data_IF_556258905953
#
_entry.id   IF_556258905953
#
_cell.length_a   1.000
_cell.length_b   1.000
_cell.length_c   1.000
_cell.angle_alpha   90.00
_cell.angle_beta   90.00
_cell.angle_gamma   90.00
#
_symmetry.space_group_name_H-M   'P 1'
#
loop_
_entity.id
_entity.type
_entity.pdbx_description
1 polymer ?
#
# COMPACT_ATOMS: atom_id res chain seq x y z
N UNK A 1 37.78 9.95 23.92
CA UNK A 1 36.38 10.12 23.71
C UNK A 1 35.85 10.67 22.48
N UNK A 2 35.61 9.45 21.55
CA UNK A 2 35.29 10.15 20.18
C UNK A 2 33.66 10.10 20.63
N UNK A 3 32.94 11.06 20.00
CA UNK A 3 31.61 10.96 20.34
C UNK A 3 31.20 10.39 19.08
N UNK A 4 30.61 9.43 19.31
CA UNK A 4 29.64 8.42 18.15
C UNK A 4 28.81 9.13 17.54
N UNK A 5 28.64 10.46 15.95
CA UNK A 5 28.05 11.12 15.47
C UNK A 5 27.07 10.17 15.40
N UNK A 6 25.82 10.81 16.26
CA UNK A 6 24.54 10.61 15.91
C UNK A 6 23.96 10.85 14.50
N UNK A 7 23.67 9.10 13.64
CA UNK A 7 23.52 9.00 12.31
C UNK A 7 22.25 10.28 12.18
N UNK A 8 22.57 11.07 10.94
CA UNK A 8 21.09 12.00 10.43
C UNK A 8 20.34 11.20 10.05
N UNK A 9 19.26 11.90 10.80
CA UNK A 9 17.31 11.25 10.55
C UNK A 9 16.69 12.28 9.93
N UNK A 10 15.95 11.78 9.11
CA UNK A 10 14.59 12.98 8.90
C UNK A 10 13.64 12.28 9.60
N UNK A 11 12.71 13.19 9.21
CA UNK A 11 11.45 13.14 10.52
C UNK A 11 10.27 13.62 9.40
N UNK A 12 8.87 12.79 9.35
CA UNK A 12 8.07 12.91 8.28
C UNK A 12 7.41 14.44 9.30
N UNK A 13 6.66 15.13 8.55
CA UNK A 13 6.22 16.57 9.12
C UNK A 13 5.41 17.22 7.90
N UNK A 14 4.91 18.26 8.17
CA UNK A 14 3.89 18.73 7.27
C UNK A 14 4.86 19.14 5.59
N UNK A 15 6.10 19.27 5.67
CA UNK A 15 6.73 19.82 4.60
C UNK A 15 7.06 18.68 3.90
N UNK A 16 7.61 17.27 4.54
CA UNK A 16 7.23 16.15 3.89
C UNK A 16 5.71 15.73 3.33
N UNK A 17 4.34 15.96 3.78
CA UNK A 17 3.77 15.60 3.45
C UNK A 17 3.02 16.30 1.88
N UNK A 18 3.65 18.31 2.33
CA UNK A 18 3.21 18.75 1.18
C UNK A 18 4.39 18.72 -0.32
N UNK A 19 5.54 17.73 0.04
CA UNK A 19 6.47 17.89 -0.67
C UNK A 19 5.70 16.29 -1.60
N UNK A 20 5.20 15.28 -1.48
CA UNK A 20 5.00 14.17 -1.74
C UNK A 20 3.40 14.67 -2.69
N UNK A 21 2.68 15.18 -1.97
CA UNK A 21 1.26 15.86 -2.52
C UNK A 21 1.87 16.55 -3.67
N UNK A 22 2.87 17.87 -3.67
CA UNK A 22 2.85 18.17 -4.82
C UNK A 22 3.98 17.83 -5.94
N UNK A 23 4.62 16.97 -5.35
CA UNK A 23 5.29 15.96 -6.44
C UNK A 23 4.08 14.96 -7.19
N UNK A 24 3.33 14.56 -6.32
CA UNK A 24 2.77 14.10 -7.03
C UNK A 24 1.68 14.63 -8.67
N UNK A 25 0.81 15.50 -8.40
CA UNK A 25 0.46 16.45 -8.58
C UNK A 25 1.15 16.64 -9.99
N UNK A 26 2.34 17.55 -9.96
CA UNK A 26 3.49 17.96 -10.92
C UNK A 26 3.46 16.79 -11.61
N UNK A 27 4.05 15.43 -10.93
CA UNK A 27 4.03 14.33 -11.75
C UNK A 27 3.09 14.08 -12.79
N UNK A 28 1.85 13.76 -12.69
CA UNK A 28 0.61 13.62 -13.46
C UNK A 28 0.18 14.76 -14.28
N UNK A 29 0.38 16.29 -13.61
CA UNK A 29 0.00 17.27 -14.74
C UNK A 29 1.29 17.23 -15.93
N UNK A 30 2.20 16.26 -15.59
CA UNK A 30 3.38 16.66 -16.60
C UNK A 30 2.90 15.73 -17.87
N UNK A 31 2.19 14.68 -17.56
CA UNK A 31 1.32 13.35 -18.13
C UNK A 31 0.04 14.05 -18.80
N UNK A 32 0.09 14.88 -18.20
CA UNK A 32 -1.41 15.61 -18.68
C UNK A 32 -1.32 16.40 -20.08
N UNK A 33 -0.23 17.36 -19.11
CA UNK A 33 0.41 18.35 -20.65
C UNK A 33 1.04 17.86 -21.87
N UNK A 34 1.47 16.21 -21.61
CA UNK A 34 2.04 15.55 -22.83
C UNK A 34 1.06 15.09 -23.45
N UNK A 35 0.03 14.58 -22.39
CA UNK A 35 -1.36 14.41 -23.28
C UNK A 35 -1.80 15.36 -24.52
N UNK A 36 -1.92 16.74 -24.04
CA UNK A 36 -2.38 17.68 -24.81
C UNK A 36 -1.51 18.09 -26.00
N UNK A 37 -0.65 18.45 -25.89
CA UNK A 37 0.63 18.42 -26.80
C UNK A 37 0.46 16.99 -28.08
N UNK A 38 0.39 16.00 -27.46
CA UNK A 38 -0.01 14.67 -28.40
C UNK A 38 -1.69 14.50 -28.96
N UNK A 39 -2.36 15.26 -28.27
CA UNK A 39 -3.66 15.80 -29.25
C UNK A 39 -3.22 16.78 -30.34
N UNK A 40 -2.85 17.67 -30.35
CA UNK A 40 -2.43 19.21 -31.38
C UNK A 40 -1.67 18.63 -32.28
N UNK A 41 -0.42 18.07 -31.87
CA UNK A 41 0.49 18.05 -32.57
C UNK A 41 1.04 16.44 -33.46
N UNK A 42 0.02 15.20 -33.29
CA UNK A 42 -0.13 14.16 -33.56
C UNK A 42 -1.62 13.58 -33.73
N UNK A 43 -2.30 14.33 -33.68
CA UNK A 43 -3.88 13.72 -33.50
C UNK A 43 -4.04 12.51 -32.64
N UNK A 44 -3.51 12.52 -31.78
CA UNK A 44 -3.63 10.92 -30.64
C UNK A 44 -3.82 11.72 -29.55
N UNK A 45 -4.79 11.04 -28.59
CA UNK A 45 -5.42 11.11 -27.29
C UNK A 45 -4.97 9.61 -26.58
N UNK A 46 -3.46 10.37 -26.04
CA UNK A 46 -3.25 9.22 -25.61
C UNK A 46 -4.64 8.36 -24.27
N UNK A 47 -5.27 9.75 -23.31
CA UNK A 47 -5.74 9.05 -22.52
C UNK A 47 -6.84 8.15 -22.82
N UNK A 48 -7.26 7.50 -24.20
CA UNK A 48 -7.70 6.21 -24.27
C UNK A 48 -7.06 5.03 -24.91
N UNK A 49 -5.35 5.38 -24.78
CA UNK A 49 -4.41 4.22 -24.63
C UNK A 49 -4.48 3.31 -23.11
N UNK A 50 -4.35 2.24 -23.15
CA UNK A 50 -4.26 1.32 -21.93
C UNK A 50 -3.03 1.47 -21.48
N UNK A 51 -1.58 2.11 -22.19
CA UNK A 51 -0.53 2.45 -21.05
C UNK A 51 -0.80 3.85 -20.55
N UNK A 52 -1.79 4.79 -20.57
CA UNK A 52 -1.46 5.99 -20.15
C UNK A 52 -1.63 5.44 -18.80
N UNK A 53 -2.98 5.09 -18.27
CA UNK A 53 -2.84 4.78 -16.61
C UNK A 53 -1.35 4.36 -16.06
N UNK A 54 -0.94 3.41 -17.16
CA UNK A 54 0.28 3.45 -16.37
C UNK A 54 1.48 4.09 -16.37
N UNK A 55 1.38 4.79 -17.21
CA UNK A 55 2.51 6.14 -17.38
C UNK A 55 2.07 7.58 -16.42
N UNK A 56 0.72 7.74 -16.26
CA UNK A 56 0.60 8.09 -15.33
C UNK A 56 0.64 8.21 -13.99
N UNK A 57 0.15 6.98 -13.27
CA UNK A 57 0.34 6.47 -12.16
C UNK A 57 1.81 6.77 -11.68
N UNK A 58 2.96 6.16 -12.42
CA UNK A 58 4.49 5.71 -12.65
C UNK A 58 4.96 7.27 -12.45
N UNK A 59 4.64 8.27 -13.03
CA UNK A 59 4.62 9.63 -12.95
C UNK A 59 4.15 10.63 -11.96
N UNK A 60 3.05 10.19 -11.19
CA UNK A 60 2.69 11.04 -10.10
C UNK A 60 3.37 10.36 -9.16
N UNK A 61 3.47 8.78 -8.49
CA UNK A 61 4.17 8.83 -7.94
C UNK A 61 5.90 8.74 -7.71
N UNK A 62 6.36 8.75 -8.86
CA UNK A 62 8.00 9.18 -8.88
C UNK A 62 8.22 10.48 -8.56
N UNK A 63 7.17 11.36 -9.03
CA UNK A 63 7.08 12.73 -8.68
C UNK A 63 6.66 12.89 -7.32
N UNK A 64 6.16 12.17 -6.53
CA UNK A 64 6.21 12.43 -5.06
C UNK A 64 7.32 11.82 -4.47
N UNK A 65 7.98 11.05 -4.69
CA UNK A 65 9.42 10.47 -4.01
C UNK A 65 10.14 11.38 -4.50
N UNK A 66 10.75 11.44 -5.70
CA UNK A 66 11.55 12.60 -6.25
C UNK A 66 11.83 13.88 -5.52
N UNK A 67 10.41 14.74 -5.22
CA UNK A 67 9.95 15.70 -4.50
C UNK A 67 10.54 15.82 -3.26
N UNK A 68 10.09 14.45 -2.36
CA UNK A 68 10.43 13.87 -1.07
C UNK A 68 11.82 14.11 -0.59
N UNK A 69 12.68 13.44 -1.70
CA UNK A 69 13.90 12.91 -1.70
C UNK A 69 15.22 13.87 -2.10
N UNK A 70 14.54 14.94 -3.16
CA UNK A 70 15.00 15.93 -3.46
C UNK A 70 15.48 17.40 -2.29
N UNK A 71 14.01 17.86 -2.09
CA UNK A 71 13.51 18.81 -1.27
C UNK A 71 13.74 18.56 0.46
N UNK A 72 13.38 17.62 0.67
CA UNK A 72 13.36 16.82 2.54
C UNK A 72 14.15 16.09 2.89
N UNK A 73 14.69 14.57 2.21
CA UNK A 73 15.52 14.17 2.33
C UNK A 73 17.22 13.77 2.58
N UNK A 74 17.63 15.13 1.14
CA UNK A 74 18.74 14.57 0.63
C UNK A 74 19.43 16.25 1.36
N UNK A 75 18.95 17.05 1.62
CA UNK A 75 19.47 18.44 2.42
C UNK A 75 19.22 18.19 4.03
N UNK A 76 18.66 17.36 4.16
CA UNK A 76 18.87 16.67 5.61
C UNK A 76 19.51 15.43 6.21
N UNK A 77 20.12 14.70 5.07
CA UNK A 77 20.71 13.26 5.16
C UNK A 77 22.06 13.26 4.63
N UNK A 78 22.43 14.15 3.41
CA UNK A 78 23.22 14.02 2.83
C UNK A 78 23.86 13.34 1.79
N UNK A 79 22.49 12.25 1.52
CA UNK A 79 22.53 11.46 0.56
C UNK A 79 21.38 10.86 -0.24
N UNK A 80 21.14 10.39 -1.14
CA UNK A 80 19.75 9.96 -1.91
C UNK A 80 18.90 8.94 -1.22
N UNK A 81 17.62 9.12 -0.94
CA UNK A 81 16.94 8.22 -0.69
C UNK A 81 17.09 6.64 -0.75
N UNK A 82 17.29 6.39 0.19
CA UNK A 82 17.62 3.98 0.01
C UNK A 82 16.74 3.61 1.11
N UNK A 83 16.32 2.35 0.55
CA UNK A 83 15.66 1.27 1.33
C UNK A 83 16.65 -0.08 1.58
N UNK A 84 16.03 -0.73 2.85
CA UNK A 84 16.68 -1.82 3.03
C UNK A 84 15.57 -2.67 1.72
N UNK A 85 16.21 -3.48 0.97
CA UNK A 85 15.05 -4.75 0.24
C UNK A 85 15.86 -5.57 0.63
N UNK A 86 16.54 -6.60 1.49
CA UNK A 86 16.92 -7.59 2.28
C UNK A 86 15.94 -8.16 2.41
N UNK A 87 16.33 -9.66 1.83
CA UNK A 87 15.13 -11.27 2.12
C UNK A 87 15.92 -11.75 3.34
N UNK A 88 14.85 -11.84 3.77
CA UNK A 88 15.00 -12.82 5.02
C UNK A 88 15.30 -14.25 4.74
N UNK A 89 15.50 -15.14 5.89
CA UNK A 89 14.95 -16.60 5.54
C UNK A 89 13.98 -16.86 5.10
N UNK A 90 14.09 -18.26 4.32
CA UNK A 90 12.53 -18.38 3.87
C UNK A 90 11.35 -18.78 5.23
N UNK A 91 11.82 -19.48 6.14
CA UNK A 91 11.09 -19.41 7.59
C UNK A 91 10.29 -17.89 8.07
N UNK A 92 10.71 -16.38 7.62
CA UNK A 92 10.01 -15.49 7.55
C UNK A 92 9.11 -15.51 6.59
N UNK A 93 9.26 -16.22 5.21
CA UNK A 93 7.68 -16.01 4.22
C UNK A 93 6.92 -16.84 4.32
N UNK A 94 7.05 -18.17 5.14
CA UNK A 94 6.12 -19.24 5.50
C UNK A 94 5.39 -18.55 6.84
N UNK A 95 5.76 -17.78 7.59
CA UNK A 95 4.79 -16.76 8.54
C UNK A 95 4.61 -15.66 8.27
N UNK A 96 4.92 -14.97 7.49
CA UNK A 96 4.17 -13.68 7.11
C UNK A 96 2.96 -13.95 5.95
N UNK A 97 3.09 -14.97 5.33
CA UNK A 97 1.79 -15.06 3.65
C UNK A 97 1.16 -15.86 4.26
N UNK A 98 0.97 -16.78 5.49
CA UNK A 98 -0.02 -17.34 6.05
C UNK A 98 -0.81 -15.89 7.31
N UNK A 99 -0.04 -15.52 7.51
CA UNK A 99 -0.69 -14.43 8.62
C UNK A 99 -1.19 -13.11 7.60
N UNK A 100 -1.02 -13.03 6.73
CA UNK A 100 -1.34 -12.23 5.74
C UNK A 100 -2.77 -12.40 5.18
N UNK A 101 -2.76 -13.30 4.79
CA UNK A 101 -3.99 -14.44 4.28
C UNK A 101 -4.83 -14.69 5.07
N UNK A 102 -4.70 -14.87 6.29
CA UNK A 102 -5.35 -14.90 7.80
C UNK A 102 -6.38 -13.46 7.73
N UNK A 103 -5.16 -12.09 8.14
CA UNK A 103 -6.12 -11.11 7.73
C UNK A 103 -7.15 -10.97 6.39
N UNK A 104 -6.57 -11.04 5.53
CA UNK A 104 -7.35 -11.07 4.31
C UNK A 104 -8.32 -11.10 4.45
N UNK A 105 -9.09 -12.94 5.16
CA UNK A 105 -10.02 -13.06 5.13
C UNK A 105 -10.94 -12.32 6.70
N UNK A 106 -10.56 -12.11 7.76
CA UNK A 106 -10.60 -10.46 8.53
C UNK A 106 -11.06 -9.74 7.99
N UNK A 107 -10.33 -9.28 6.97
CA UNK A 107 -11.05 -7.70 6.35
C UNK A 107 -11.85 -8.09 5.20
N UNK A 108 -11.91 -8.97 4.53
CA UNK A 108 -13.18 -9.46 3.95
C UNK A 108 -14.22 -9.72 4.70
N UNK A 109 -14.79 -9.69 5.94
CA UNK A 109 -15.47 -10.15 6.16
C UNK A 109 -15.86 -9.07 6.80
N UNK A 110 -14.93 -7.61 7.66
CA UNK A 110 -15.28 -6.59 8.27
C UNK A 110 -15.51 -5.25 6.83
N UNK A 111 -15.11 -5.57 5.46
CA UNK A 111 -15.44 -5.21 4.32
C UNK A 111 -17.50 -4.92 3.98
N UNK A 112 -17.62 -6.27 4.48
CA UNK A 112 -18.84 -6.94 4.27
C UNK A 112 -20.15 -6.36 5.36
N UNK A 113 -19.64 -6.24 6.23
CA UNK A 113 -20.68 -5.00 7.01
C UNK A 113 -20.88 -4.03 6.64
N UNK A 114 -20.20 -3.57 5.98
CA UNK A 114 -20.30 -1.67 4.86
C UNK A 114 -21.65 -1.84 3.74
N UNK A 115 -23.03 -1.88 3.77
CA UNK A 115 -23.50 -2.01 2.94
C UNK A 115 -23.58 -1.48 1.54
N UNK A 116 -23.96 -2.56 0.82
CA UNK A 116 -23.62 -1.86 -1.10
C UNK A 116 -25.28 -1.62 -0.99
N UNK A 117 -26.16 -1.06 -0.63
CA UNK A 117 -27.44 -0.82 -1.23
C UNK A 117 -27.84 0.61 -0.22
N UNK A 118 -28.99 1.18 -0.58
CA UNK A 118 -29.69 2.06 -0.09
C UNK A 118 -29.57 3.45 -0.69
N UNK A 119 -30.04 4.70 -0.08
CA UNK A 119 -30.18 5.85 -0.86
C UNK A 119 -28.74 6.76 -0.79
N UNK A 120 -27.74 5.62 0.26
CA UNK A 120 -26.52 6.58 0.08
C UNK A 120 -25.88 5.63 0.13
N UNK A 121 -25.10 4.72 0.28
CA UNK A 121 -23.93 3.73 -0.23
C UNK A 121 -24.36 3.36 -1.25
N UNK A 122 -25.60 2.53 -1.83
CA UNK A 122 -26.06 2.01 -2.72
C UNK A 122 -25.78 2.84 -4.31
N UNK A 123 -25.89 3.97 -3.88
CA UNK A 123 -25.46 5.01 -5.14
C UNK A 123 -23.78 5.10 -4.96
N UNK A 124 -23.17 4.84 -3.67
CA UNK A 124 -21.87 5.80 -3.78
C UNK A 124 -20.93 4.49 -4.18
N UNK A 125 -21.59 3.01 -3.83
CA UNK A 125 -20.92 1.55 -4.62
C UNK A 125 -21.25 1.63 -6.02
N UNK A 126 -22.22 1.84 -6.48
CA UNK A 126 -22.50 1.73 -7.98
C UNK A 126 -21.29 2.68 -8.99
N UNK A 127 -21.62 3.84 -7.93
CA UNK A 127 -20.59 4.56 -8.75
C UNK A 127 -18.93 4.48 -8.67
N UNK A 128 -18.60 3.71 -7.61
CA UNK A 128 -16.93 3.20 -7.60
C UNK A 128 -17.26 2.25 -8.78
N UNK A 129 -18.16 1.10 -8.62
CA UNK A 129 -17.95 -0.20 -9.65
C UNK A 129 -18.15 0.41 -10.82
N UNK A 130 -18.58 1.49 -11.26
CA UNK A 130 -19.07 1.66 -12.73
C UNK A 130 -17.29 2.52 -13.01
N UNK A 131 -17.10 3.46 -12.03
CA UNK A 131 -15.62 3.78 -12.12
C UNK A 131 -14.67 3.00 -12.86
N UNK A 132 -14.31 2.24 -11.82
CA UNK A 132 -13.32 0.68 -11.99
C UNK A 132 -13.68 0.21 -13.37
N UNK A 133 -14.96 -0.08 -13.72
CA UNK A 133 -15.43 -0.96 -15.09
C UNK A 133 -14.74 0.06 -16.19
N UNK A 134 -14.63 1.30 -16.07
CA UNK A 134 -14.30 2.35 -17.00
C UNK A 134 -12.91 2.41 -16.92
N UNK A 135 -11.83 1.91 -15.94
CA UNK A 135 -10.56 2.36 -15.72
C UNK A 135 -9.79 1.74 -16.27
N UNK A 136 -9.82 0.42 -16.75
CA UNK A 136 -9.07 -0.41 -18.38
C UNK A 136 -9.82 -1.65 -18.26
N UNK A 137 -10.17 -2.20 -19.46
CA UNK A 137 -10.85 -3.62 -19.60
C UNK A 137 -9.33 -4.56 -20.16
N UNK A 138 -7.79 -4.27 -19.93
CA UNK A 138 -6.83 -4.64 -20.15
C UNK A 138 -6.51 -5.61 -19.17
N UNK A 139 -6.75 -6.50 -19.08
CA UNK A 139 -6.26 -7.53 -17.27
C UNK A 139 -4.32 -7.31 -17.06
N UNK A 140 -3.76 -7.49 -18.53
CA UNK A 140 -2.27 -7.37 -18.04
C UNK A 140 -2.04 -6.03 -17.44
N UNK A 141 -2.91 -4.67 -18.43
CA UNK A 141 -2.55 -3.62 -17.60
C UNK A 141 -2.78 -3.41 -16.22
N UNK A 142 -3.99 -3.86 -15.67
CA UNK A 142 -4.33 -3.84 -14.28
C UNK A 142 -3.95 -4.98 -13.84
N UNK A 143 -2.96 -5.82 -13.75
CA UNK A 143 -1.62 -6.96 -12.97
C UNK A 143 -0.59 -5.81 -13.12
N UNK A 144 -0.44 -5.49 -13.78
CA UNK A 144 0.93 -4.49 -14.22
C UNK A 144 0.41 -3.21 -12.56
N UNK A 145 0.19 -2.46 -13.19
CA UNK A 145 -0.64 -1.45 -12.43
C UNK A 145 -1.01 -2.23 -10.57
N UNK A 146 -2.09 -3.19 -10.18
CA UNK A 146 -2.17 -3.19 -8.73
C UNK A 146 -1.34 -4.35 -8.66
N UNK A 147 -0.43 -4.90 -9.10
CA UNK A 147 -0.05 -6.44 -8.89
C UNK A 147 1.51 -6.01 -8.31
N UNK A 148 1.98 -4.94 -9.20
CA UNK A 148 3.13 -4.79 -9.09
C UNK A 148 3.54 -3.28 -8.73
N UNK A 149 3.23 -2.57 -10.06
CA UNK A 149 3.31 -0.90 -9.54
C UNK A 149 3.13 -0.18 -8.43
N UNK A 150 1.51 -0.59 -7.79
CA UNK A 150 1.17 0.42 -6.70
C UNK A 150 1.76 -0.20 -5.71
N UNK A 151 2.23 -1.71 -5.58
CA UNK A 151 2.65 -2.45 -4.25
C UNK A 151 4.01 -2.05 -4.00
N UNK A 152 5.59 -1.36 -5.39
CA UNK A 152 6.50 -0.94 -5.12
C UNK A 152 6.21 0.54 -4.73
N UNK A 153 5.15 1.72 -5.29
CA UNK A 153 5.30 2.78 -4.87
C UNK A 153 4.77 3.19 -3.87
N UNK A 154 3.70 2.80 -3.32
CA UNK A 154 2.35 2.80 -1.90
C UNK A 154 3.59 2.19 -0.91
N UNK A 155 4.27 1.22 -0.89
CA UNK A 155 5.28 0.57 0.10
C UNK A 155 6.42 1.87 0.56
N UNK A 156 6.99 2.11 -0.57
CA UNK A 156 7.94 3.22 -0.46
C UNK A 156 7.45 4.79 0.12
N UNK A 157 6.35 4.89 -0.53
CA UNK A 157 5.57 6.24 0.60
C UNK A 157 5.33 6.00 1.83
N UNK A 158 4.43 4.82 1.94
CA UNK A 158 3.72 4.90 3.20
C UNK A 158 4.66 4.44 4.32
N UNK A 159 5.51 3.27 3.92
CA UNK A 159 6.29 2.35 4.86
C UNK A 159 7.31 2.85 5.19
N UNK A 160 8.05 3.13 3.70
CA UNK A 160 9.46 3.71 3.59
C UNK A 160 9.66 5.06 4.15
N UNK A 161 8.94 6.09 3.39
CA UNK A 161 9.12 7.71 3.72
C UNK A 161 7.97 7.90 5.35
N UNK A 162 6.56 8.13 5.09
CA UNK A 162 6.13 8.21 6.24
C UNK A 162 5.93 7.84 7.84
N UNK A 163 6.02 6.37 7.64
CA UNK A 163 5.92 5.50 9.02
C UNK A 163 7.46 5.45 9.43
N UNK A 164 8.50 5.36 8.68
CA UNK A 164 9.54 5.61 9.01
C UNK A 164 10.02 6.78 9.57
N UNK A 165 9.46 8.15 8.41
CA UNK A 165 9.83 8.99 9.25
C UNK A 165 9.12 9.57 10.75
N UNK A 166 8.26 9.03 10.53
CA UNK A 166 6.94 9.10 12.34
C UNK A 166 8.03 8.33 13.15
N UNK A 167 8.41 7.21 13.24
CA UNK A 167 9.24 6.99 13.72
C UNK A 167 10.38 7.57 14.45
N UNK A 168 11.31 7.94 13.41
CA UNK A 168 12.34 9.09 13.51
C UNK A 168 12.09 10.17 14.55
N UNK A 169 11.02 10.28 14.26
CA UNK A 169 10.41 11.25 15.61
C UNK A 169 10.20 10.94 16.52
N UNK A 170 10.36 9.89 17.04
CA UNK A 170 10.10 9.21 18.02
C UNK A 170 9.10 8.50 18.65
N UNK A 171 8.15 8.27 17.54
CA UNK A 171 6.84 7.86 17.89
C UNK A 171 6.61 6.50 18.01
N UNK A 172 6.12 6.38 19.02
CA UNK A 172 5.62 4.62 19.40
C UNK A 172 5.65 4.06 18.36
N UNK A 173 5.79 2.27 17.98
CA UNK A 173 5.44 1.76 17.09
C UNK A 173 4.19 1.48 16.44
N UNK A 174 3.52 1.30 17.03
CA UNK A 174 2.23 0.98 16.92
C UNK A 174 1.85 2.24 16.52
N UNK A 175 1.81 3.13 17.00
CA UNK A 175 0.75 4.08 16.89
C UNK A 175 1.46 5.01 15.23
N UNK A 176 2.49 4.61 15.29
CA UNK A 176 3.46 5.28 13.85
C UNK A 176 2.76 4.13 12.83
N UNK A 177 2.45 2.68 12.74
CA UNK A 177 2.09 1.57 12.06
C UNK A 177 0.38 2.21 11.80
N UNK A 178 -0.56 2.61 12.76
CA UNK A 178 -1.57 2.84 12.57
C UNK A 178 -1.88 3.91 11.37
N UNK A 179 -1.05 4.94 12.60
CA UNK A 179 -1.41 6.68 11.47
C UNK A 179 -1.00 5.86 9.72
N UNK A 180 0.05 5.16 9.97
CA UNK A 180 0.36 4.94 8.55
C UNK A 180 -0.54 4.07 7.91
N UNK A 181 -1.32 3.28 8.12
CA UNK A 181 -2.25 2.28 7.90
C UNK A 181 -3.82 2.81 7.65
N UNK A 182 -3.81 3.81 8.68
CA UNK A 182 -5.09 4.87 8.58
C UNK A 182 -5.16 6.07 7.24
N UNK A 183 -3.56 6.39 6.66
CA UNK A 183 -3.51 7.30 5.84
C UNK A 183 -3.71 6.43 4.57
N UNK A 184 -2.82 5.33 4.40
CA UNK A 184 -3.13 4.06 3.21
C UNK A 184 -4.62 4.27 2.86
N UNK A 185 -5.38 4.06 4.09
CA UNK A 185 -6.99 3.66 3.75
C UNK A 185 -7.38 4.82 3.26
N UNK A 186 -7.09 6.27 3.92
CA UNK A 186 -7.70 7.35 3.53
C UNK A 186 -7.45 7.17 1.72
N UNK A 187 -6.36 7.91 1.30
CA UNK A 187 -6.32 7.98 -0.20
C UNK A 187 -6.52 6.94 -1.02
N UNK A 188 -7.50 6.31 -0.58
CA UNK A 188 -8.29 4.96 -1.33
C UNK A 188 -10.10 5.89 -1.77
N UNK A 189 -9.92 6.76 -1.03
CA UNK A 189 -11.05 7.16 -1.00
C UNK A 189 -12.47 6.61 -1.03
N UNK A 190 -12.44 5.20 -1.10
CA UNK A 190 -13.12 4.31 -1.47
C UNK A 190 -13.59 3.08 0.20
N UNK A 191 -14.75 3.53 0.85
CA UNK A 191 -15.30 2.64 2.21
C UNK A 191 -14.78 1.44 2.19
N UNK A 192 -14.98 0.78 1.39
CA UNK A 192 -14.88 -0.33 1.20
C UNK A 192 -13.22 -1.06 1.34
N UNK A 193 -12.60 -0.87 0.40
CA UNK A 193 -11.15 -0.19 0.66
C UNK A 193 -10.74 0.19 1.62
N UNK A 194 -11.07 1.48 2.37
CA UNK A 194 -10.39 1.85 3.36
C UNK A 194 -10.67 1.43 4.72
N UNK A 195 -11.54 0.25 4.83
CA UNK A 195 -11.10 -0.51 5.80
C UNK A 195 -10.29 -1.62 6.14
N UNK A 196 -10.62 -2.69 4.18
CA UNK A 196 -9.49 -3.68 4.20
C UNK A 196 -7.91 -3.25 3.72
N UNK A 197 -7.64 -1.48 3.63
CA UNK A 197 -6.19 -1.15 3.40
C UNK A 197 -5.98 -0.64 5.06
N UNK A 198 -6.48 -0.09 5.35
CA UNK A 198 -6.55 -0.22 7.28
C UNK A 198 -5.55 -1.35 7.95
N UNK A 199 -6.66 -2.45 8.15
CA UNK A 199 -5.99 -4.02 8.30
C UNK A 199 -4.73 -4.70 8.14
N UNK A 200 -5.15 -4.66 6.66
CA UNK A 200 -4.10 -5.33 5.54
C UNK A 200 -2.72 -4.35 5.93
N UNK A 201 -3.07 -2.48 5.81
CA UNK A 201 -2.23 -1.92 6.17
C UNK A 201 -0.74 -1.83 7.83
N UNK A 202 -2.13 -2.54 8.40
CA UNK A 202 -1.36 -2.56 10.04
C UNK A 202 -0.09 -3.74 9.75
N UNK A 203 -0.69 -4.73 9.17
CA UNK A 203 0.16 -6.13 9.01
C UNK A 203 1.64 -6.00 7.93
N UNK A 204 1.34 -5.21 6.99
CA UNK A 204 2.45 -4.83 6.59
C UNK A 204 3.43 -3.53 7.31
N UNK A 205 2.79 -2.89 8.14
CA UNK A 205 3.77 -1.94 9.03
C UNK A 205 4.28 -2.61 10.29
N UNK A 206 3.73 -3.48 10.56
CA UNK A 206 4.19 -5.11 11.86
C UNK A 206 5.70 -5.12 11.00
N UNK A 207 5.47 -5.93 9.83
CA UNK A 207 6.34 -6.40 9.05
C UNK A 207 7.17 -5.76 8.72
N UNK A 208 6.96 -4.56 8.37
CA UNK A 208 8.20 -3.26 7.81
C UNK A 208 9.04 -3.18 9.30
N UNK A 209 8.44 -3.24 10.39
CA UNK A 209 8.92 -2.30 11.69
C UNK A 209 9.54 -3.57 12.22
N UNK A 210 9.20 -5.06 12.14
CA UNK A 210 10.03 -6.07 12.53
C UNK A 210 11.45 -6.56 11.94
N UNK A 211 11.43 -6.58 10.40
CA UNK A 211 12.43 -7.36 9.57
C UNK A 211 13.23 -5.89 9.04
N UNK A 212 12.52 -4.34 9.22
CA UNK A 212 13.83 -3.79 8.26
C UNK A 212 13.40 -3.67 7.09
N UNK A 213 12.62 -4.96 6.52
CA UNK A 213 13.04 -4.73 4.95
C UNK A 213 11.37 -4.13 4.34
N UNK A 214 11.88 -3.46 3.34
CA UNK A 214 10.95 -2.90 2.48
C UNK A 214 10.22 -4.05 1.93
N UNK A 215 11.21 -4.94 1.24
CA UNK A 215 10.80 -6.20 0.06
C UNK A 215 9.60 -6.86 0.74
N UNK A 216 9.34 -6.99 1.58
CA UNK A 216 8.29 -7.82 2.15
C UNK A 216 7.38 -7.46 2.88
N UNK A 217 6.59 -6.34 3.00
CA UNK A 217 5.62 -5.44 2.39
C UNK A 217 4.86 -5.44 0.59
N UNK A 218 6.18 -5.43 0.26
CA UNK A 218 5.91 -4.79 -1.23
C UNK A 218 5.30 -6.12 -1.50
N UNK A 219 5.79 -7.31 -1.12
CA UNK A 219 5.43 -8.68 -1.65
C UNK A 219 4.43 -9.33 -1.46
N UNK A 220 4.01 -8.98 0.09
CA UNK A 220 2.59 -9.27 0.69
C UNK A 220 1.52 -8.38 0.37
N UNK A 221 1.70 -7.00 -0.29
CA UNK A 221 1.18 -5.73 -0.64
C UNK A 221 0.50 -6.91 -1.84
N UNK A 222 1.93 -6.98 -2.81
CA UNK A 222 1.70 -7.65 -4.32
C UNK A 222 1.15 -9.11 -4.22
N UNK A 223 1.03 -9.78 -3.32
CA UNK A 223 0.26 -10.99 -3.00
C UNK A 223 -1.28 -11.07 -2.76
N UNK A 224 -1.74 -10.17 -1.78
CA UNK A 224 -3.27 -9.23 -1.70
C UNK A 224 -3.61 -8.83 -3.01
N UNK A 225 -3.16 -8.24 -3.71
CA UNK A 225 -3.71 -7.62 -4.83
C UNK A 225 -3.74 -8.67 -6.29
N UNK A 226 -2.81 -9.35 -5.96
CA UNK A 226 -2.86 -10.64 -6.95
C UNK A 226 -4.42 -11.28 -6.79
N UNK A 227 -4.44 -11.90 -5.35
CA UNK A 227 -5.29 -12.41 -5.30
C UNK A 227 -6.71 -12.03 -5.36
N UNK A 228 -6.97 -11.08 -5.31
CA UNK A 228 -8.06 -9.94 -5.54
C UNK A 228 -8.15 -9.83 -7.06
N UNK A 229 -7.26 -10.10 -8.01
CA UNK A 229 -7.09 -9.54 -9.19
C UNK A 229 -7.53 -11.09 -9.80
N UNK A 230 -7.39 -12.34 -9.02
CA UNK A 230 -7.43 -13.66 -9.65
C UNK A 230 -8.95 -14.06 -9.32
N UNK A 231 -9.60 -13.54 -8.34
CA UNK A 231 -10.95 -13.76 -8.07
C UNK A 231 -11.78 -13.23 -9.05
N UNK A 232 -11.72 -11.63 -9.18
CA UNK A 232 -12.21 -10.39 -9.87
C UNK A 232 -12.34 -11.73 -11.75
N UNK A 233 -10.95 -12.04 -11.78
CA UNK A 233 -10.76 -12.16 -13.01
C UNK A 233 -11.68 -13.51 -13.52
N UNK A 234 -11.84 -14.26 -12.77
CA UNK A 234 -11.98 -16.00 -12.86
C UNK A 234 -13.66 -16.15 -12.36
N UNK A 235 -14.11 -15.07 -10.98
CA UNK A 235 -15.05 -15.35 -10.52
C UNK A 235 -15.69 -14.14 -10.24
N UNK A 236 -15.28 -12.96 -10.70
CA UNK A 236 -16.14 -11.86 -10.59
C UNK A 236 -16.52 -11.27 -9.94
N UNK A 237 -15.88 -11.48 -8.61
CA UNK A 237 -16.28 -11.31 -7.28
C UNK A 237 -14.67 -10.86 -6.52
N UNK A 238 -14.54 -10.25 -5.65
CA UNK A 238 -13.26 -9.43 -4.62
C UNK A 238 -13.79 -10.84 -3.25
N UNK A 239 -14.31 -11.44 -3.36
CA UNK A 239 -14.86 -12.29 -1.98
C UNK A 239 -14.42 -13.74 -2.03
N UNK A 240 -13.66 -14.07 -1.30
CA UNK A 240 -13.43 -15.69 -1.28
C UNK A 240 -14.70 -16.45 -0.70
N UNK A 241 -15.53 -15.99 0.06
CA UNK A 241 -16.70 -16.89 0.31
C UNK A 241 -17.56 -16.95 -0.63
N UNK A 242 -17.60 -15.71 -1.80
CA UNK A 242 -19.17 -16.31 -2.60
C UNK A 242 -18.08 -17.06 -4.12
N UNK A 243 -16.66 -17.09 -3.86
CA UNK A 243 -15.71 -17.84 -4.53
C UNK A 243 -15.78 -19.56 -4.24
N UNK A 244 -15.76 -19.48 -3.38
CA UNK A 244 -15.82 -21.50 -2.50
C UNK A 244 -17.72 -21.70 -2.30
N UNK A 245 -18.47 -20.76 -2.19
CA UNK A 245 -19.76 -20.82 -1.54
C UNK A 245 -19.64 -20.83 0.03
N UNK A 246 -19.30 -20.60 0.61
CA UNK A 246 -19.07 -20.90 2.04
C UNK A 246 -19.29 -20.00 2.98
N UNK A 247 -19.73 -19.92 4.13
CA UNK A 247 -20.23 -18.48 4.79
C UNK A 247 -19.08 -17.90 4.90
N UNK A 248 -19.32 -16.72 5.22
CA UNK A 248 -18.20 -15.52 5.82
C UNK A 248 -17.87 -15.67 6.89
N UNK A 249 -18.65 -16.01 7.85
CA UNK A 249 -18.22 -16.48 9.06
C UNK A 249 -17.54 -17.81 9.45
N UNK A 250 -17.66 -18.66 8.24
CA UNK A 250 -16.86 -20.12 8.44
C UNK A 250 -15.01 -18.77 8.00
N UNK A 251 -15.36 -18.33 7.23
CA UNK A 251 -13.62 -17.61 6.66
C UNK A 251 -12.96 -16.82 7.89
N UNK A 252 -14.37 -15.95 8.58
CA UNK A 252 -14.22 -15.46 9.69
C UNK A 252 -12.85 -15.89 10.77
N UNK A 253 -13.52 -17.47 10.94
CA UNK A 253 -12.70 -18.33 12.16
C UNK A 253 -11.78 -18.59 11.77
N UNK A 254 -11.82 -19.10 10.49
CA UNK A 254 -10.50 -19.17 9.76
C UNK A 254 -9.40 -18.28 9.69
N UNK A 255 -9.89 -17.39 9.39
CA UNK A 255 -8.66 -15.87 9.44
C UNK A 255 -7.94 -15.62 10.74
N UNK A 256 -9.00 -15.38 11.65
CA UNK A 256 -8.57 -15.83 13.21
C UNK A 256 -7.04 -16.52 13.73
N UNK A 257 -7.86 -17.47 13.63
CA UNK A 257 -7.18 -18.83 13.66
C UNK A 257 -5.37 -18.95 13.22
N UNK A 258 -5.45 -18.48 11.33
CA UNK A 258 -4.39 -18.14 10.79
C UNK A 258 -3.27 -16.94 11.12
N UNK A 259 -4.15 -15.50 11.31
CA UNK A 259 -3.60 -14.26 11.42
C UNK A 259 -3.06 -14.62 13.42
N UNK A 260 -3.84 -14.96 14.56
CA UNK A 260 -3.76 -15.10 15.35
C UNK A 260 -2.27 -15.92 15.69
N UNK A 261 -2.27 -17.49 15.16
CA UNK A 261 -1.03 -18.20 15.23
C UNK A 261 0.20 -17.84 14.40
N UNK A 262 -0.37 -17.28 13.70
CA UNK A 262 1.35 -16.70 12.80
C UNK A 262 1.51 -15.36 13.09
N UNK A 263 0.94 -14.76 13.81
CA UNK A 263 0.94 -13.51 14.32
C UNK A 263 2.30 -13.69 15.93
N UNK A 264 1.42 -14.74 16.31
CA UNK A 264 2.03 -15.33 17.76
C UNK A 264 3.77 -15.94 17.07
N UNK A 265 4.08 -16.28 16.37
CA UNK A 265 5.29 -17.20 15.72
C UNK A 265 5.79 -16.19 15.21
N UNK A 266 5.02 -15.61 14.50
CA UNK A 266 6.30 -14.05 13.77
C UNK A 266 6.93 -13.48 15.13
N UNK A 267 6.02 -13.06 15.76
CA UNK A 267 6.45 -12.21 17.20
C UNK A 267 7.65 -12.70 17.93
N UNK A 268 7.47 -14.17 18.10
CA UNK A 268 8.28 -15.13 18.94
C UNK A 268 9.72 -14.95 17.84
N UNK A 269 9.64 -15.11 16.88
CA UNK A 269 10.90 -15.17 16.07
C UNK A 269 11.65 -13.57 16.28
N UNK A 270 10.67 -12.48 15.98
CA UNK A 270 11.37 -11.40 16.01
C UNK A 270 10.66 -10.81 17.61
N UNK A 271 11.55 -11.22 18.61
CA UNK A 271 11.46 -10.52 19.79
C UNK A 271 12.03 -9.30 19.45
N UNK A 272 11.69 -8.06 20.06
CA UNK A 272 12.63 -6.81 20.25
C UNK A 272 13.15 -6.78 22.01
N UNK A 273 14.50 -7.50 21.58
CA UNK A 273 15.13 -6.90 23.16
C UNK A 273 14.96 -5.63 23.24
N UNK A 274 14.88 -5.31 24.36
CA UNK A 274 14.85 -3.61 24.53
C UNK A 274 15.98 -3.68 25.56
N UNK A 275 16.83 -3.65 24.82
CA UNK A 275 18.18 -3.11 25.85
C UNK A 275 17.65 -1.76 26.25
N UNK A 276 17.20 -1.90 28.06
CA UNK A 276 16.96 -0.32 28.28
C UNK A 276 18.31 -0.29 28.47
N UNK A 277 18.62 1.27 28.04
CA UNK A 277 19.79 1.97 27.96
C UNK A 277 19.29 3.11 28.81
#
# INVERSE_FOLDING_TARGET
MEGKSVAKKYIFDGKGALALVSGFMAGSFLVAILNVISVFAFNVNMQYQDYYLIVANAAGFMGAIFAFDYFIYRPKIGKKLNFNMSSPNLMTYLLIFPMMFGMMLIAEFTTSLIPITGPFFGEYYQYFTDLMAKMTSNKATLILLAVIMAPVFEEIVFRGIIMKGLLNKGMKPKTAIIISAVVFGLVHANPWQFVGAVLLGSVLGLVYYKTKSLLLPILLHAFNNLCSSILIFYNKTESFADTFQVSEWLLLGLGIVLFTTFYILFSKKYRVHYIEN
#
